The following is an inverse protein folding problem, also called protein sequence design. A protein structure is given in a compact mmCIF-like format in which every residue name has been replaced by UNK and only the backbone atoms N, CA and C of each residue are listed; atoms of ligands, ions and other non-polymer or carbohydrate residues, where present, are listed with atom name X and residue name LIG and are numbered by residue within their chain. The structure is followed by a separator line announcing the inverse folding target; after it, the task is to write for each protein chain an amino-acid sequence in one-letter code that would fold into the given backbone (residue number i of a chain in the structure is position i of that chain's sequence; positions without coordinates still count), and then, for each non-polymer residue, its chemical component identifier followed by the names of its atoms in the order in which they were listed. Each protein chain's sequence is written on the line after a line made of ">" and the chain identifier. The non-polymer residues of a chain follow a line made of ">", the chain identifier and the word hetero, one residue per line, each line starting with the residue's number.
data_IF_330297844839
#
_entry.id   IF_330297844839
#
_cell.length_a   1.000
_cell.length_b   1.000
_cell.length_c   1.000
_cell.angle_alpha   90.00
_cell.angle_beta   90.00
_cell.angle_gamma   90.00
#
_symmetry.space_group_name_H-M   'P 1'
#
loop_
_entity.id
_entity.type
_entity.pdbx_description
1 polymer ?
#
# COMPACT_ATOMS: atom_id res chain seq x y z
N UNK A 1 -13.42 26.92 4.18
CA UNK A 1 -12.45 25.54 3.02
C UNK A 1 -11.09 25.23 3.85
N UNK A 2 -10.96 24.44 4.02
CA UNK A 2 -9.99 23.80 5.60
C UNK A 2 -8.48 24.04 4.60
N UNK A 3 -7.64 25.09 4.81
CA UNK A 3 -6.20 24.68 3.91
C UNK A 3 -5.73 23.28 4.76
N UNK A 4 -5.49 22.38 4.00
CA UNK A 4 -4.72 21.19 4.12
C UNK A 4 -3.40 21.77 4.35
N UNK A 5 -2.61 21.01 5.32
CA UNK A 5 -0.65 21.54 5.30
C UNK A 5 -0.21 20.58 4.59
N UNK A 6 0.51 21.31 3.80
CA UNK A 6 1.35 20.65 2.65
C UNK A 6 1.61 19.09 3.14
N UNK A 7 1.53 18.36 4.22
CA UNK A 7 2.22 17.43 4.68
C UNK A 7 0.85 16.41 4.93
N UNK A 8 -0.15 16.97 5.18
CA UNK A 8 -1.51 16.30 5.46
C UNK A 8 -2.16 15.84 3.77
N UNK A 9 -1.71 17.18 3.09
CA UNK A 9 -1.73 16.96 1.22
C UNK A 9 -1.13 15.78 0.84
N UNK A 10 0.42 15.88 1.12
CA UNK A 10 1.40 14.82 0.69
C UNK A 10 0.95 13.66 1.50
N UNK A 11 0.35 13.38 2.65
CA UNK A 11 -0.13 11.77 2.90
C UNK A 11 -1.16 11.67 1.96
N UNK A 12 -2.16 12.23 1.91
CA UNK A 12 -3.79 11.93 1.14
C UNK A 12 -2.85 11.27 -0.06
N UNK A 13 -1.83 12.38 -0.94
CA UNK A 13 -1.36 11.80 -2.27
C UNK A 13 -0.54 10.49 -1.83
N UNK A 14 -0.05 10.09 -1.11
CA UNK A 14 0.97 9.07 -0.24
C UNK A 14 -0.35 7.57 0.00
N UNK A 15 -1.37 7.78 0.26
CA UNK A 15 -2.62 6.78 0.12
C UNK A 15 -3.29 6.63 -1.13
N UNK A 16 -3.63 7.74 -1.46
CA UNK A 16 -3.73 7.27 -2.82
C UNK A 16 -2.96 6.68 -4.27
N UNK A 17 -1.89 6.35 -4.18
CA UNK A 17 -0.45 6.12 -4.65
C UNK A 17 -0.36 4.48 -4.21
N UNK A 18 -0.55 4.19 -2.89
CA UNK A 18 -0.41 3.23 -2.44
C UNK A 18 -1.82 2.34 -2.64
N UNK A 19 -2.72 3.00 -3.20
CA UNK A 19 -4.24 2.37 -3.50
C UNK A 19 -4.35 2.18 -4.95
N UNK A 20 -3.41 2.59 -6.03
CA UNK A 20 -3.03 2.25 -7.08
C UNK A 20 -1.96 1.19 -7.41
N UNK A 21 -0.97 1.59 -6.54
CA UNK A 21 -0.06 -0.08 -6.35
C UNK A 21 -0.23 -1.09 -6.36
N UNK A 22 -1.33 -1.04 -5.02
CA UNK A 22 -2.32 -1.95 -4.50
C UNK A 22 -3.07 -2.70 -6.24
N UNK A 23 -3.77 -2.08 -6.43
CA UNK A 23 -4.74 -1.41 -7.23
C UNK A 23 -4.51 -2.51 -9.26
N UNK A 24 -3.27 -2.16 -9.08
CA UNK A 24 -2.86 -1.99 -10.50
C UNK A 24 -0.88 -3.21 -10.52
N UNK A 25 -0.27 -2.68 -9.10
CA UNK A 25 0.65 -3.45 -9.34
C UNK A 25 1.94 -1.90 -9.31
N UNK A 26 2.97 -1.99 -9.25
CA UNK A 26 4.20 -0.50 -9.52
C UNK A 26 4.18 -0.12 -10.61
N UNK A 27 3.04 -0.15 -11.57
CA UNK A 27 3.11 0.42 -12.98
C UNK A 27 2.07 1.83 -12.80
N UNK A 28 2.25 2.48 -11.86
CA UNK A 28 1.29 3.66 -11.23
C UNK A 28 1.42 4.87 -12.83
N UNK A 29 0.20 5.45 -12.77
CA UNK A 29 0.49 6.80 -13.74
C UNK A 29 -0.05 7.57 -12.46
N UNK A 30 0.74 8.86 -12.83
CA UNK A 30 0.50 10.28 -11.87
C UNK A 30 -1.13 10.19 -11.89
N UNK A 31 -1.52 10.22 -13.75
CA UNK A 31 -2.80 10.97 -13.48
C UNK A 31 -3.55 10.22 -13.08
N UNK A 32 -3.83 8.80 -12.64
CA UNK A 32 -4.66 8.30 -11.26
C UNK A 32 -4.44 8.56 -10.51
N UNK A 33 -3.48 8.54 -10.13
CA UNK A 33 -3.42 9.43 -8.41
C UNK A 33 -3.88 10.87 -8.17
N UNK A 34 -3.81 11.70 -9.06
CA UNK A 34 -4.24 13.09 -9.38
C UNK A 34 -5.43 12.92 -9.62
N UNK A 35 -6.01 12.14 -10.50
CA UNK A 35 -7.75 11.82 -10.41
C UNK A 35 -8.73 11.75 -9.38
N UNK A 36 -7.87 10.32 -8.54
CA UNK A 36 -8.38 9.69 -7.25
C UNK A 36 -8.60 10.67 -6.66
N UNK A 37 -7.93 12.06 -6.21
CA UNK A 37 -8.00 13.04 -5.56
C UNK A 37 -8.17 14.27 -5.85
N UNK A 38 -8.84 14.57 -7.15
CA UNK A 38 -9.41 15.30 -7.69
C UNK A 38 -8.40 16.41 -8.05
N UNK A 39 -7.28 16.29 -8.56
CA UNK A 39 -6.05 17.47 -8.39
C UNK A 39 -5.43 17.47 -9.56
N UNK A 40 -4.33 18.29 -9.63
CA UNK A 40 -3.94 18.34 -11.06
C UNK A 40 -2.71 17.46 -10.83
N UNK A 41 -1.73 17.06 -11.82
CA UNK A 41 -0.46 16.21 -12.01
C UNK A 41 0.37 17.22 -11.16
N UNK A 42 0.25 18.21 -11.94
CA UNK A 42 1.41 18.78 -11.36
C UNK A 42 1.63 18.86 -9.94
N UNK A 43 0.26 19.66 -9.39
CA UNK A 43 0.52 19.14 -7.55
C UNK A 43 1.30 17.99 -7.33
N UNK A 44 0.58 16.48 -7.66
CA UNK A 44 1.62 15.50 -7.51
C UNK A 44 3.15 15.58 -7.66
N UNK A 45 3.50 16.43 -8.74
CA UNK A 45 4.37 16.60 -9.31
C UNK A 45 5.73 17.78 -8.67
N UNK A 46 4.73 18.55 -7.92
CA UNK A 46 5.42 19.55 -6.68
C UNK A 46 5.72 18.72 -5.87
N UNK A 47 5.02 17.98 -5.31
CA UNK A 47 5.27 17.30 -3.67
C UNK A 47 6.43 15.87 -3.99
N UNK A 48 6.58 15.70 -5.01
CA UNK A 48 7.50 14.37 -5.43
C UNK A 48 8.60 14.47 -6.59
N UNK A 49 8.19 15.60 -7.49
CA UNK A 49 9.34 15.37 -8.23
C UNK A 49 9.00 14.54 -9.77
N UNK A 50 9.46 13.27 -9.26
CA UNK A 50 9.03 12.54 -10.49
C UNK A 50 8.22 11.19 -10.12
N UNK A 51 7.70 10.50 -10.84
CA UNK A 51 6.90 9.26 -10.60
C UNK A 51 7.67 7.87 -10.30
N UNK A 52 9.16 7.77 -10.19
CA UNK A 52 9.74 6.68 -9.47
C UNK A 52 9.88 7.33 -8.06
N UNK A 53 9.77 8.79 -7.52
CA UNK A 53 9.62 8.80 -6.52
C UNK A 53 7.92 8.80 -5.80
N UNK A 54 7.52 8.86 -6.02
CA UNK A 54 5.84 8.98 -5.79
C UNK A 54 5.76 6.79 -5.49
N UNK A 55 6.37 6.04 -6.57
CA UNK A 55 6.42 5.11 -6.02
C UNK A 55 7.36 4.62 -4.79
N UNK A 56 8.51 4.79 -4.87
CA UNK A 56 9.39 4.95 -3.53
C UNK A 56 8.61 4.94 -2.70
N UNK A 57 8.17 6.74 -2.65
CA UNK A 57 7.33 7.00 -1.21
C UNK A 57 6.49 6.41 -0.93
N UNK A 58 5.29 6.14 -1.44
CA UNK A 58 4.07 5.24 -1.37
C UNK A 58 4.82 3.42 -1.12
N UNK A 59 5.57 2.65 -1.38
CA UNK A 59 6.38 1.92 -0.86
C UNK A 59 6.63 2.06 0.81
N UNK A 60 7.33 3.02 0.73
CA UNK A 60 8.20 3.09 1.84
C UNK A 60 7.16 3.26 2.77
N UNK A 61 5.91 4.10 2.94
CA UNK A 61 4.64 4.81 3.66
C UNK A 61 3.56 3.29 3.83
N UNK A 62 3.46 2.68 3.00
CA UNK A 62 3.09 1.30 3.08
C UNK A 62 3.92 0.58 4.20
N UNK A 63 4.91 0.57 4.08
CA UNK A 63 5.72 -0.54 4.61
C UNK A 63 6.42 0.05 6.17
N UNK A 64 5.98 1.48 6.01
CA UNK A 64 5.86 2.06 7.45
C UNK A 64 4.61 1.60 8.05
N UNK A 65 3.25 1.68 7.55
CA UNK A 65 2.65 1.59 8.22
C UNK A 65 1.73 0.07 8.53
N UNK A 66 2.41 -0.50 7.84
CA UNK A 66 2.08 -2.04 8.09
C UNK A 66 3.54 -2.49 9.46
N UNK A 67 4.94 -2.09 9.25
CA UNK A 67 5.81 -2.01 10.70
C UNK A 67 4.88 -1.41 12.01
N UNK A 68 4.14 0.06 12.19
CA UNK A 68 3.50 0.20 13.09
C UNK A 68 2.15 -0.76 13.66
N UNK A 69 1.59 -1.26 12.15
CA UNK A 69 0.80 -2.48 12.81
C UNK A 69 0.99 -3.41 13.63
N UNK A 70 2.14 -4.05 13.25
CA UNK A 70 2.43 -5.09 13.80
C UNK A 70 3.67 -5.11 15.03
N UNK A 71 3.63 -3.95 15.48
CA UNK A 71 4.32 -2.84 17.08
C UNK A 71 3.52 -2.87 17.69
N UNK A 72 2.14 -2.61 17.66
CA UNK A 72 0.94 -2.55 17.77
C UNK A 72 0.27 -4.10 18.42
N UNK A 73 0.61 -4.96 17.41
CA UNK A 73 -0.31 -6.05 17.55
C UNK A 73 0.86 -6.65 18.66
N UNK A 74 2.21 -6.67 18.71
CA UNK A 74 3.06 -7.30 19.51
C UNK A 74 3.13 -5.89 21.35
N UNK A 75 2.62 -4.97 21.20
CA UNK A 75 2.75 -4.83 22.25
C UNK A 75 1.16 -5.46 23.46
N UNK A 76 0.27 -5.74 22.68
CA UNK A 76 -0.58 -6.25 23.33
C UNK A 76 0.15 -7.27 24.51
N UNK A 77 -0.52 -7.20 25.86
CA UNK A 77 -0.73 -8.22 26.76
C UNK A 77 -1.56 -9.52 26.59
N UNK A 78 -0.55 -10.52 25.61
CA UNK A 78 -0.91 -11.39 25.48
C UNK A 78 -0.05 -12.72 24.90
N UNK A 79 -0.15 -13.75 25.47
CA UNK A 79 0.75 -14.73 25.11
C UNK A 79 1.69 -14.80 24.03
N UNK A 80 3.18 -14.79 24.16
CA UNK A 80 3.78 -14.48 23.15
C UNK A 80 3.44 -15.59 21.93
N UNK A 81 3.04 -16.73 22.26
CA UNK A 81 2.85 -17.98 21.27
C UNK A 81 1.77 -17.27 19.99
N UNK A 82 0.97 -16.60 20.89
CA UNK A 82 -0.10 -15.80 20.09
C UNK A 82 0.06 -14.60 19.28
N UNK A 83 1.18 -13.70 20.07
CA UNK A 83 2.03 -12.99 19.24
C UNK A 83 2.59 -13.12 18.40
N UNK A 84 3.57 -14.12 18.33
CA UNK A 84 4.32 -14.96 17.02
C UNK A 84 2.97 -14.93 15.86
N UNK A 85 2.43 -16.19 16.17
CA UNK A 85 1.02 -16.41 15.48
C UNK A 85 0.53 -15.74 14.54
N UNK A 86 0.16 -14.46 14.93
CA UNK A 86 -0.66 -13.45 15.04
C UNK A 86 0.52 -12.37 13.36
N UNK A 87 1.86 -12.49 14.30
CA UNK A 87 2.84 -11.51 13.20
C UNK A 87 2.99 -12.91 11.81
N UNK A 88 3.22 -14.17 12.02
CA UNK A 88 3.66 -14.89 10.96
C UNK A 88 2.14 -15.46 10.29
N UNK A 89 0.79 -15.15 10.47
CA UNK A 89 -0.34 -15.10 9.62
C UNK A 89 -0.36 -13.74 8.90
N UNK A 90 0.57 -12.66 9.87
CA UNK A 90 0.25 -11.60 9.16
C UNK A 90 1.48 -11.27 7.59
N UNK A 91 2.80 -12.00 7.99
CA UNK A 91 3.85 -11.70 7.20
C UNK A 91 4.54 -12.90 6.20
N UNK A 92 3.54 -14.07 6.74
CA UNK A 92 4.25 -15.06 5.83
C UNK A 92 3.03 -15.47 4.65
N UNK A 93 3.73 -15.82 3.33
CA UNK A 93 3.73 -16.06 1.99
C UNK A 93 3.95 -17.35 1.96
N UNK A 94 3.50 -18.43 2.42
CA UNK A 94 3.27 -19.46 2.31
C UNK A 94 1.97 -19.97 1.89
N UNK A 95 1.61 -20.19 0.63
CA UNK A 95 2.01 -21.73 -0.22
C UNK A 95 0.15 -22.44 0.04
N UNK A 96 -0.72 -20.93 -0.56
CA UNK A 96 -2.65 -21.41 -0.74
C UNK A 96 -3.06 -20.13 -0.16
N UNK A 97 -2.88 -19.13 -1.59
CA UNK A 97 -3.30 -17.98 -1.31
C UNK A 97 -4.45 -17.87 -0.96
N UNK A 98 -5.49 -18.32 -0.03
CA UNK A 98 -6.42 -17.13 -0.05
C UNK A 98 -6.94 -16.15 0.15
N UNK A 99 -6.71 -15.35 -0.82
CA UNK A 99 -6.26 -13.82 -0.64
C UNK A 99 -7.35 -13.07 -0.32
N UNK A 100 -7.28 -12.16 1.05
CA UNK A 100 -7.75 -11.82 1.29
C UNK A 100 -7.21 -9.94 1.22
N UNK A 101 -7.79 -9.67 -0.27
CA UNK A 101 -8.85 -9.21 -0.49
C UNK A 101 -9.61 -8.01 0.26
N UNK A 102 -8.47 -6.54 0.34
CA UNK A 102 -9.10 -5.41 0.25
C UNK A 102 -8.45 -4.13 0.33
N UNK A 103 -6.82 -4.72 0.02
CA UNK A 103 -5.89 -3.55 -0.14
C UNK A 103 -4.53 -3.85 -0.83
N UNK A 104 -4.33 -4.31 -1.48
CA UNK A 104 -3.64 -5.23 -2.78
C UNK A 104 -4.17 -5.32 -3.86
N UNK A 105 -4.37 -4.76 -4.92
CA UNK A 105 -5.28 -4.94 -6.11
C UNK A 105 -4.05 -5.58 -7.15
N UNK A 106 -3.10 -6.41 -6.96
CA UNK A 106 -2.11 -6.79 -7.71
C UNK A 106 -2.39 -7.89 -8.28
N UNK A 107 -2.78 -7.95 -9.17
CA UNK A 107 -2.96 -9.31 -10.72
C UNK A 107 -1.95 -9.58 -11.58
N UNK A 108 -1.39 -10.52 -11.35
CA UNK A 108 -0.85 -11.28 -12.44
C UNK A 108 -1.81 -12.26 -13.51
N UNK A 109 -2.25 -11.89 -14.51
CA UNK A 109 -2.67 -13.05 -15.21
C UNK A 109 -2.82 -14.50 -15.19
N UNK A 110 -3.68 -15.12 -15.04
CA UNK A 110 -3.49 -16.81 -14.72
C UNK A 110 -3.34 -17.33 -16.04
N UNK A 111 -1.82 -18.42 -15.18
CA UNK A 111 -1.72 -19.33 -16.50
C UNK A 111 -2.83 -20.58 -16.39
N UNK A 112 -3.42 -21.05 -17.33
CA UNK A 112 -4.57 -22.60 -17.12
C UNK A 112 -3.24 -23.73 -16.67
N UNK A 113 -4.26 -24.34 -15.23
CA UNK A 113 -3.86 -26.00 -14.99
C UNK A 113 -3.37 -26.75 -16.20
N UNK A 114 -2.44 -27.07 -16.32
CA UNK A 114 -2.12 -28.33 -17.23
C UNK A 114 -2.45 -29.82 -16.52
N UNK A 115 -3.82 -30.59 -17.09
CA UNK A 115 -4.04 -31.54 -16.97
C UNK A 115 -1.97 -32.58 -17.53
N UNK A 116 -1.75 -34.11 -17.02
CA UNK A 116 -2.71 -34.88 -16.25
C UNK A 116 -1.96 -35.75 -15.61
#
# INVERSE_FOLDING_TARGET
>A
MVRLSVTERREELLRAAVEQIEARGVAVRIEDVASALGVSNALVLYHFSTKEKVVGAAVTFAAEDDLAHLRKLLGRRTNALRRLRSADRWYAPTGQARVRRSRAGWSPRANPPCGT
#
